data_IF_226627913190
#
_entry.id   IF_226627913190
#
_cell.length_a   1.000
_cell.length_b   1.000
_cell.length_c   1.000
_cell.angle_alpha   90.00
_cell.angle_beta   90.00
_cell.angle_gamma   90.00
#
_symmetry.space_group_name_H-M   'P 1'
#
loop_
_entity.id
_entity.type
_entity.pdbx_description
1 polymer ?
#
# COMPACT_ATOMS: atom_id res chain seq x y z
N UNK A 1 10.76 2.75 16.46
CA UNK A 1 9.65 3.47 15.94
C UNK A 1 10.46 3.95 14.53
N UNK A 2 11.66 4.44 14.10
CA UNK A 2 12.23 4.61 12.69
C UNK A 2 12.04 3.37 11.92
N UNK A 3 12.16 1.86 12.40
CA UNK A 3 12.42 1.07 11.41
C UNK A 3 10.92 0.74 10.53
N UNK A 4 9.61 1.32 11.60
CA UNK A 4 8.27 1.17 11.05
C UNK A 4 8.03 1.74 9.72
N UNK A 5 8.94 3.39 10.49
CA UNK A 5 8.83 4.10 9.29
C UNK A 5 9.38 3.98 8.43
N UNK A 6 10.60 3.81 8.22
CA UNK A 6 11.20 3.79 7.31
C UNK A 6 10.78 2.74 5.70
N UNK A 7 10.27 1.49 6.68
CA UNK A 7 9.03 0.48 6.36
C UNK A 7 7.82 0.78 5.03
N UNK A 8 7.09 1.52 6.23
CA UNK A 8 6.25 2.86 5.71
C UNK A 8 5.92 3.55 4.58
N UNK A 9 7.27 4.37 4.58
CA UNK A 9 8.30 5.35 3.85
C UNK A 9 8.16 4.15 2.07
N UNK A 10 9.11 3.08 2.42
CA UNK A 10 9.55 2.29 1.06
C UNK A 10 8.24 1.71 0.37
N UNK A 11 7.09 1.45 1.46
CA UNK A 11 5.96 0.82 0.84
C UNK A 11 5.34 2.07 -0.37
N UNK A 12 5.27 3.21 0.30
CA UNK A 12 4.72 4.51 0.15
C UNK A 12 5.65 5.32 -1.57
N UNK A 13 6.38 4.95 -1.22
CA UNK A 13 7.68 5.05 -2.93
C UNK A 13 7.06 3.67 -3.87
N UNK A 14 7.32 2.35 -3.27
CA UNK A 14 7.14 1.36 -3.98
C UNK A 14 5.52 1.37 -5.00
N UNK A 15 4.90 2.05 -4.16
CA UNK A 15 2.87 1.31 -4.27
C UNK A 15 3.01 2.59 -5.14
N UNK A 16 3.91 3.98 -5.13
CA UNK A 16 3.26 5.20 -5.46
C UNK A 16 4.33 5.30 -7.52
N UNK A 17 5.60 4.44 -7.15
CA UNK A 17 5.88 4.01 -8.89
C UNK A 17 5.21 2.91 -9.57
N UNK A 18 4.44 2.03 -8.40
CA UNK A 18 3.50 1.11 -9.29
C UNK A 18 2.34 1.68 -9.98
N UNK A 19 1.47 2.38 -9.10
CA UNK A 19 0.46 3.15 -9.14
C UNK A 19 1.01 4.50 -10.68
N UNK A 20 2.63 4.95 -10.84
CA UNK A 20 2.58 5.71 -12.21
C UNK A 20 2.95 4.94 -13.35
N UNK A 21 3.31 3.15 -12.97
CA UNK A 21 3.61 2.87 -14.14
C UNK A 21 2.35 2.18 -14.89
N UNK A 22 1.36 1.47 -13.69
CA UNK A 22 -0.08 1.85 -14.34
C UNK A 22 -0.66 2.49 -14.99
N UNK A 23 -0.32 3.48 -14.60
CA UNK A 23 -1.07 5.23 -15.02
C UNK A 23 -0.45 5.21 -16.93
N UNK A 24 0.52 4.69 -16.90
CA UNK A 24 1.91 4.60 -18.46
C UNK A 24 1.24 3.88 -18.97
N UNK A 25 1.49 2.48 -18.57
CA UNK A 25 1.54 1.17 -19.46
C UNK A 25 0.26 0.86 -19.42
N UNK A 26 -0.52 1.12 -19.03
CA UNK A 26 -2.15 0.71 -18.62
C UNK A 26 -2.92 -0.96 -18.24
N UNK A 27 -2.86 -1.69 -19.13
CA UNK A 27 -3.18 -3.32 -19.16
C UNK A 27 -2.19 -4.03 -19.62
N UNK A 28 -1.31 -3.17 -20.53
CA UNK A 28 -0.43 -3.50 -21.27
C UNK A 28 1.34 -4.03 -20.01
N UNK A 29 1.18 -3.64 -18.75
CA UNK A 29 2.23 -3.70 -18.18
C UNK A 29 2.37 -5.03 -17.69
N UNK A 30 1.22 -6.07 -17.45
CA UNK A 30 1.42 -7.65 -16.58
C UNK A 30 0.79 -7.94 -17.83
N UNK A 31 1.01 -9.50 -18.39
CA UNK A 31 0.36 -9.93 -19.32
C UNK A 31 -0.99 -10.74 -18.11
N UNK A 32 -0.96 -10.99 -17.32
CA UNK A 32 -1.69 -11.07 -16.65
C UNK A 32 -3.18 -10.52 -16.23
N UNK A 33 -2.97 -9.17 -16.51
CA UNK A 33 -3.92 -8.06 -16.26
C UNK A 33 -4.67 -8.28 -17.28
N UNK A 34 -5.98 -8.70 -16.82
CA UNK A 34 -7.48 -8.70 -17.12
C UNK A 34 -8.57 -7.36 -17.66
N UNK A 35 -8.12 -6.64 -17.00
CA UNK A 35 -9.13 -5.50 -16.44
C UNK A 35 -8.75 -4.77 -17.59
N UNK A 36 -9.67 -3.94 -18.25
CA UNK A 36 -9.94 -2.90 -18.76
C UNK A 36 -9.24 -1.48 -18.84
N UNK A 37 -9.11 -0.70 -19.46
CA UNK A 37 -8.02 0.65 -19.27
C UNK A 37 -8.61 1.35 -18.09
N UNK A 38 -9.96 1.29 -18.35
CA UNK A 38 -10.61 2.46 -17.51
C UNK A 38 -10.53 1.85 -15.89
N UNK A 39 -10.61 0.78 -15.43
CA UNK A 39 -10.11 0.02 -13.91
C UNK A 39 -9.09 -0.03 -14.02
N UNK A 40 -7.52 0.09 -14.90
CA UNK A 40 -6.32 -0.18 -14.55
C UNK A 40 -6.22 1.32 -14.17
N UNK A 41 -6.76 2.21 -15.22
CA UNK A 41 -6.65 4.01 -14.55
C UNK A 41 -7.11 4.13 -12.96
N UNK A 42 -8.86 3.89 -12.73
CA UNK A 42 -8.80 4.17 -11.31
C UNK A 42 -8.12 3.20 -10.45
N UNK A 43 -7.47 2.25 -10.64
CA UNK A 43 -6.72 1.10 -9.74
C UNK A 43 -5.52 2.14 -9.59
N UNK A 44 -5.00 2.81 -10.84
CA UNK A 44 -3.48 3.34 -10.42
C UNK A 44 -3.42 4.33 -9.69
N UNK A 45 -4.78 5.18 -9.62
CA UNK A 45 -4.99 6.61 -9.00
C UNK A 45 -5.64 6.53 -7.73
N UNK A 46 -6.00 4.99 -7.47
CA UNK A 46 -6.34 4.95 -5.90
C UNK A 46 -4.97 4.40 -5.06
N UNK A 47 -4.19 3.92 -5.96
CA UNK A 47 -3.07 3.07 -5.79
C UNK A 47 -2.35 4.75 -5.19
N UNK A 48 -2.46 5.38 -5.82
CA UNK A 48 -1.49 6.73 -5.58
C UNK A 48 -2.39 7.55 -4.50
N UNK A 49 -3.36 7.63 -3.98
CA UNK A 49 -3.96 8.17 -2.99
C UNK A 49 -4.06 7.64 -2.33
N UNK A 50 -3.92 6.34 -2.00
CA UNK A 50 -2.73 5.20 -0.49
C UNK A 50 -1.85 5.64 -0.05
N UNK A 51 -1.68 6.52 -0.86
CA UNK A 51 0.17 6.31 -0.48
C UNK A 51 0.52 7.61 0.26
N UNK A 52 -0.64 8.37 0.17
CA UNK A 52 -0.41 9.55 1.12
C UNK A 52 -0.41 8.89 2.51
N UNK A 53 -1.78 8.37 2.75
CA UNK A 53 -1.45 8.58 4.13
C UNK A 53 -0.72 7.51 5.13
N UNK A 54 -0.28 6.31 4.21
CA UNK A 54 0.90 5.82 4.08
C UNK A 54 2.43 6.63 4.47
N UNK A 55 2.16 8.08 3.86
CA UNK A 55 3.63 8.52 3.44
C UNK A 55 3.59 9.34 4.64
N UNK A 56 2.12 9.60 5.08
CA UNK A 56 2.41 10.72 6.19
C UNK A 56 2.58 10.09 7.77
N UNK A 57 2.03 8.03 7.47
CA UNK A 57 1.91 7.84 9.01
C UNK A 57 3.87 7.64 8.67
N UNK A 58 4.42 6.96 7.66
CA UNK A 58 5.98 6.41 8.05
C UNK A 58 6.50 7.88 8.16
N UNK A 59 6.36 9.67 8.18
CA UNK A 59 6.87 10.58 8.27
C UNK A 59 6.52 10.73 10.37
N UNK A 60 4.90 10.56 10.51
CA UNK A 60 4.92 10.69 12.10
C UNK A 60 5.65 9.69 13.05
N UNK A 61 5.97 8.04 12.44
CA UNK A 61 6.48 7.32 12.57
C UNK A 61 8.18 7.86 13.13
N UNK A 62 8.62 8.28 11.86
CA UNK A 62 10.30 8.85 12.07
C UNK A 62 10.19 9.01 13.50
N UNK A 63 9.95 11.08 12.89
CA UNK A 63 9.34 12.09 13.96
C UNK A 63 9.29 12.11 15.57
N UNK A 64 8.60 10.36 15.74
CA UNK A 64 8.21 10.34 16.67
C UNK A 64 7.01 10.90 17.75
N UNK A 65 6.02 11.04 16.69
CA UNK A 65 4.54 11.65 16.65
C UNK A 65 4.21 10.88 17.76
N UNK A 66 3.23 11.02 18.80
CA UNK A 66 2.08 10.22 19.58
C UNK A 66 0.96 9.68 18.45
N UNK A 67 0.47 10.34 17.33
CA UNK A 67 0.00 9.57 16.65
C UNK A 67 0.44 8.98 15.17
N UNK A 68 1.46 8.50 15.59
CA UNK A 68 2.12 7.38 14.46
C UNK A 68 1.42 5.98 14.44
N UNK A 69 0.79 5.86 15.62
CA UNK A 69 0.42 4.49 16.25
C UNK A 69 -1.34 4.65 15.25
N UNK A 70 -2.40 5.13 15.47
CA UNK A 70 -3.21 5.68 14.87
C UNK A 70 -3.07 5.89 13.79
N UNK A 71 -2.40 6.73 13.10
CA UNK A 71 -1.97 6.58 11.64
C UNK A 71 -1.39 5.62 10.87
N UNK A 72 -0.61 4.48 11.59
CA UNK A 72 0.54 3.79 10.79
C UNK A 72 -0.96 2.40 10.80
N UNK A 73 -1.89 2.13 11.93
CA UNK A 73 -3.16 1.47 11.93
C UNK A 73 -3.62 1.50 10.59
N UNK A 74 -4.03 2.88 10.55
CA UNK A 74 -5.21 3.30 9.22
C UNK A 74 -4.52 3.09 7.94
N UNK A 75 -3.32 3.54 7.95
CA UNK A 75 -2.17 3.26 6.96
C UNK A 75 -2.19 1.99 6.41
N UNK A 76 -2.40 1.02 7.28
CA UNK A 76 -1.91 -0.61 7.15
C UNK A 76 -3.33 -1.30 6.76
N UNK A 77 -4.34 -0.66 7.24
CA UNK A 77 -5.64 -1.26 6.66
C UNK A 77 -5.90 -0.67 5.46
N UNK A 78 -5.65 0.21 4.63
CA UNK A 78 -6.21 1.17 3.61
C UNK A 78 -4.67 -0.04 2.58
N UNK A 79 -4.07 -0.59 3.29
CA UNK A 79 -3.11 -0.88 2.27
C UNK A 79 -3.41 -2.20 2.23
N UNK A 80 -3.76 -2.93 3.10
CA UNK A 80 -3.99 -4.53 2.52
C UNK A 80 -5.50 -4.10 2.16
N UNK A 81 -6.63 -3.54 2.66
CA UNK A 81 -7.98 -3.45 1.87
C UNK A 81 -7.94 -2.73 0.54
N UNK A 82 -7.02 -2.15 0.23
CA UNK A 82 -7.20 -1.78 -1.33
C UNK A 82 -6.14 -2.27 -2.13
N UNK A 83 -5.12 -2.76 -1.30
CA UNK A 83 -4.09 -4.38 -2.19
C UNK A 83 -5.24 -5.49 -2.64
N UNK A 84 -6.29 -5.75 -1.79
CA UNK A 84 -7.01 -7.04 -2.20
C UNK A 84 -7.70 -6.58 -3.36
N UNK A 85 -8.94 -5.24 -3.26
CA UNK A 85 -9.43 -4.66 -3.70
C UNK A 85 -8.61 -4.69 -5.55
N UNK A 86 -7.38 -3.97 -5.57
CA UNK A 86 -7.29 -3.82 -6.99
C UNK A 86 -6.44 -5.21 -6.94
N UNK A 87 -6.01 -6.30 -6.33
CA UNK A 87 -5.63 -7.08 -6.90
C UNK A 87 -7.23 -8.14 -7.49
N UNK A 88 -8.20 -8.11 -6.93
CA UNK A 88 -9.22 -8.80 -7.88
C UNK A 88 -9.56 -7.95 -9.05
N UNK A 89 -9.27 -6.46 -9.10
CA UNK A 89 -9.87 -5.90 -10.22
C UNK A 89 -9.06 -5.93 -11.06
N UNK A 90 -7.67 -5.50 -10.58
CA UNK A 90 -6.57 -6.36 -12.42
C UNK A 90 -6.32 -7.30 -12.65
N UNK A 91 -6.72 -8.30 -12.19
CA UNK A 91 -6.14 -9.57 -12.07
C UNK A 91 -8.06 -10.42 -12.21
N UNK A 92 -8.74 -10.44 -11.72
CA UNK A 92 -10.52 -10.65 -12.31
C UNK A 92 -10.72 -12.11 -11.11
N UNK A 93 -9.37 -12.35 -10.34
CA UNK A 93 -9.55 -13.16 -9.17
C UNK A 93 -8.53 -13.11 -8.05
N UNK A 94 -9.17 -13.79 -6.78
CA UNK A 94 -8.17 -13.23 -5.85
C UNK A 94 -6.35 -14.46 -5.66
N UNK A 95 -5.93 -13.27 -5.63
CA UNK A 95 -4.55 -13.96 -5.50
C UNK A 95 -4.32 -13.95 -3.89
N UNK A 96 -3.73 -14.95 -3.28
CA UNK A 96 -3.57 -14.79 -1.53
C UNK A 96 -2.56 -14.75 -1.20
N UNK A 97 -1.54 -15.18 -2.54
CA UNK A 97 -0.23 -14.56 -2.12
C UNK A 97 0.22 -12.70 -1.81
N UNK A 98 -0.01 -12.66 -2.79
CA UNK A 98 -0.37 -11.28 -2.23
C UNK A 98 -1.09 -10.52 -1.51
N UNK A 99 -1.67 -11.13 -1.19
CA UNK A 99 -2.57 -10.45 0.06
C UNK A 99 -2.05 -10.99 1.27
N UNK A 100 -1.49 -12.36 1.66
CA UNK A 100 -1.10 -12.50 2.80
C UNK A 100 0.02 -11.98 2.79
N UNK A 101 1.25 -11.66 1.92
CA UNK A 101 1.97 -10.85 1.76
C UNK A 101 1.76 -9.58 2.28
N UNK A 102 0.86 -8.52 2.02
CA UNK A 102 0.24 -7.29 2.38
C UNK A 102 -0.26 -7.28 3.97
N UNK A 103 -0.59 -8.56 4.35
CA UNK A 103 -1.05 -8.89 5.66
C UNK A 103 -0.09 -8.86 6.63
N UNK A 104 0.50 -9.59 6.25
CA UNK A 104 2.40 -9.98 6.91
C UNK A 104 3.07 -8.88 7.02
N UNK A 105 3.41 -8.11 6.36
CA UNK A 105 3.89 -7.30 6.46
C UNK A 105 3.46 -5.65 7.03
N UNK A 106 1.90 -5.67 7.19
CA UNK A 106 1.05 -4.90 7.86
C UNK A 106 1.39 -5.25 9.69
N UNK A 107 1.10 -6.22 9.41
CA UNK A 107 1.15 -6.73 10.61
C UNK A 107 2.70 -6.45 11.31
N UNK A 108 3.67 -6.82 10.81
CA UNK A 108 5.15 -6.24 11.03
C UNK A 108 4.95 -5.13 11.41
N UNK A 109 5.16 -4.23 10.71
CA UNK A 109 4.91 -2.70 11.11
C UNK A 109 3.95 -2.18 12.05
N UNK A 110 2.66 -3.03 11.96
CA UNK A 110 2.00 -2.85 13.45
C UNK A 110 2.95 -2.95 14.82
N UNK A 111 3.15 -4.94 14.95
CA UNK A 111 4.42 -4.74 15.68
C UNK A 111 5.30 -4.19 16.26
N UNK A 112 6.19 -3.54 15.32
CA UNK A 112 6.87 -2.56 15.74
C UNK A 112 6.80 -1.24 15.89
N UNK A 113 5.24 -0.42 15.58
CA UNK A 113 5.19 0.80 16.26
C UNK A 113 4.53 0.57 17.32
N UNK A 114 3.76 -0.67 17.73
CA UNK A 114 3.50 -0.93 19.32
C UNK A 114 4.35 -1.06 20.45
N UNK A 115 5.74 -1.71 20.20
CA UNK A 115 6.79 -1.84 20.71
C UNK A 115 7.73 -0.60 21.27
N UNK A 116 7.22 0.76 20.12
CA UNK A 116 7.73 1.93 20.16
C UNK A 116 7.31 2.90 20.94
N UNK A 117 5.78 2.89 21.46
CA UNK A 117 5.13 3.76 22.64
C UNK A 117 5.78 3.65 24.43
#
# INVERSE_FOLDING_TARGET
>A
MIVAGVILLLIAVLAGWAGTALLRNGPGIDDDVVAGEAAVRLTAIGILLACAPVLIAGIAAIVGSPTAWPLGLAACAIFVVYGFVANCVLFGSWRPEHTLTNVAIAALILWLLSRSG
#
